data_IF_140251963928
#
_entry.id   IF_140251963928
#
_cell.length_a   1.000
_cell.length_b   1.000
_cell.length_c   1.000
_cell.angle_alpha   90.00
_cell.angle_beta   90.00
_cell.angle_gamma   90.00
#
_symmetry.space_group_name_H-M   'P 1'
#
loop_
_entity.id
_entity.type
_entity.pdbx_description
1 polymer ?
#
# COMPACT_ATOMS: atom_id res chain seq x y z
N UNK A 1 -6.04 -2.65 -33.10
CA UNK A 1 -5.65 -3.72 -31.43
C UNK A 1 -6.98 -3.51 -30.93
N UNK A 2 -7.58 -4.91 -31.38
CA UNK A 2 -8.86 -5.39 -30.45
C UNK A 2 -8.64 -5.09 -29.27
N UNK A 3 -9.89 -4.67 -28.46
CA UNK A 3 -10.41 -4.52 -26.88
C UNK A 3 -9.61 -5.74 -26.27
N UNK A 4 -10.00 -6.73 -27.10
CA UNK A 4 -9.13 -8.04 -26.13
C UNK A 4 -7.99 -8.11 -25.93
N UNK A 5 -7.03 -7.54 -26.67
CA UNK A 5 -5.86 -7.56 -27.31
C UNK A 5 -5.49 -6.38 -26.24
N UNK A 6 -5.66 -5.16 -26.20
CA UNK A 6 -5.48 -4.51 -25.02
C UNK A 6 -5.20 -4.72 -23.42
N UNK A 7 -7.12 -5.32 -23.15
CA UNK A 7 -7.08 -5.90 -21.85
C UNK A 7 -5.81 -7.09 -21.28
N UNK A 8 -5.55 -8.22 -22.44
CA UNK A 8 -4.52 -8.76 -21.99
C UNK A 8 -3.01 -8.28 -21.89
N UNK A 9 -2.63 -7.37 -22.51
CA UNK A 9 -1.54 -6.15 -22.24
C UNK A 9 -2.12 -5.55 -21.00
N UNK A 10 -2.88 -5.16 -20.63
CA UNK A 10 -2.96 -4.81 -19.03
C UNK A 10 -2.41 -5.59 -18.23
N UNK A 11 -3.27 -6.78 -18.18
CA UNK A 11 -3.33 -8.05 -16.92
C UNK A 11 -1.78 -7.99 -17.13
N UNK A 12 -0.93 -8.72 -18.55
CA UNK A 12 0.58 -9.01 -18.10
C UNK A 12 1.34 -7.89 -17.93
N UNK A 13 0.86 -6.50 -17.80
CA UNK A 13 1.80 -5.74 -17.24
C UNK A 13 1.49 -5.50 -15.78
N UNK A 14 0.18 -5.52 -15.30
CA UNK A 14 -0.31 -5.84 -13.83
C UNK A 14 1.02 -6.74 -13.46
N UNK A 15 0.78 -8.34 -13.58
CA UNK A 15 1.81 -9.15 -13.80
C UNK A 15 3.03 -8.87 -13.25
N UNK A 16 3.55 -8.29 -14.42
CA UNK A 16 4.96 -7.74 -14.14
C UNK A 16 5.43 -7.23 -13.37
N UNK A 17 4.65 -6.22 -13.68
CA UNK A 17 4.51 -4.89 -12.27
C UNK A 17 4.55 -5.45 -10.52
N UNK A 18 3.53 -7.01 -10.60
CA UNK A 18 3.37 -7.83 -9.44
C UNK A 18 4.76 -8.28 -9.10
N UNK A 19 5.55 -8.85 -10.17
CA UNK A 19 6.34 -10.05 -9.89
C UNK A 19 8.06 -8.91 -9.73
N UNK A 20 8.22 -7.87 -10.22
CA UNK A 20 8.38 -6.62 -9.74
C UNK A 20 8.86 -6.45 -8.46
N UNK A 21 7.86 -5.95 -7.76
CA UNK A 21 7.37 -5.90 -5.96
C UNK A 21 8.17 -6.74 -5.45
N UNK A 22 7.54 -7.59 -5.82
CA UNK A 22 8.11 -9.29 -5.05
C UNK A 22 9.40 -9.65 -4.86
N UNK A 23 9.78 -9.42 -7.00
CA UNK A 23 11.75 -9.87 -6.20
C UNK A 23 12.42 -8.23 -5.79
N UNK A 24 11.63 -6.74 -5.09
CA UNK A 24 12.29 -6.04 -5.07
C UNK A 24 11.94 -6.17 -3.03
N UNK A 25 11.26 -6.99 -3.04
CA UNK A 25 10.56 -7.32 -1.14
C UNK A 25 9.70 -6.55 -0.82
N UNK A 26 8.84 -5.68 -1.61
CA UNK A 26 8.08 -5.11 -1.41
C UNK A 26 6.72 -6.03 -1.52
N UNK A 27 6.48 -7.00 -0.67
CA UNK A 27 5.65 -7.64 -0.13
C UNK A 27 3.97 -7.17 -0.15
N UNK A 28 3.46 -6.18 0.20
CA UNK A 28 2.52 -5.62 0.42
C UNK A 28 1.99 -5.33 -0.88
N UNK A 29 2.82 -4.87 -1.82
CA UNK A 29 2.57 -4.52 -3.04
C UNK A 29 2.12 -5.17 -3.92
N UNK A 30 3.03 -6.58 -4.08
CA UNK A 30 3.49 -7.69 -4.09
C UNK A 30 2.01 -8.04 -4.51
N UNK A 31 1.44 -8.39 -3.30
CA UNK A 31 0.03 -9.21 -2.80
C UNK A 31 -0.71 -8.25 -3.59
N UNK A 32 -0.80 -7.16 -3.18
CA UNK A 32 -2.12 -6.06 -3.70
C UNK A 32 -2.53 -6.13 -5.00
N UNK A 33 -1.13 -6.50 -5.99
CA UNK A 33 -1.12 -6.50 -7.53
C UNK A 33 -1.86 -7.86 -8.03
N UNK A 34 -1.21 -8.54 -6.97
CA UNK A 34 -1.22 -10.13 -7.56
C UNK A 34 -3.03 -10.67 -6.75
N UNK A 35 -3.90 -10.27 -6.17
CA UNK A 35 -5.03 -10.16 -5.74
C UNK A 35 -6.09 -9.20 -6.98
N UNK A 36 -5.26 -8.08 -6.93
CA UNK A 36 -6.11 -7.21 -7.95
C UNK A 36 -6.37 -8.29 -9.21
N UNK A 37 -5.08 -8.55 -9.67
CA UNK A 37 -5.11 -9.38 -11.26
C UNK A 37 -6.32 -10.65 -11.17
N UNK A 38 -5.91 -11.28 -10.04
CA UNK A 38 -6.95 -12.50 -10.18
C UNK A 38 -8.16 -12.36 -9.95
N UNK A 39 -8.76 -11.19 -9.17
CA UNK A 39 -9.51 -10.66 -8.98
C UNK A 39 -10.25 -10.21 -10.69
N UNK A 40 -9.35 -9.49 -11.44
CA UNK A 40 -9.78 -9.40 -12.65
C UNK A 40 -10.18 -10.69 -13.63
N UNK A 41 -9.14 -11.62 -13.58
CA UNK A 41 -8.84 -12.80 -14.33
C UNK A 41 -10.56 -13.65 -13.86
N UNK A 42 -10.53 -13.89 -12.76
CA UNK A 42 -11.71 -14.33 -11.88
C UNK A 42 -13.25 -13.65 -12.64
N UNK A 43 -13.19 -12.47 -12.93
CA UNK A 43 -14.67 -11.88 -13.35
C UNK A 43 -14.70 -11.88 -14.85
N UNK A 44 -13.70 -11.83 -15.79
CA UNK A 44 -13.54 -12.47 -17.03
C UNK A 44 -14.18 -14.04 -17.19
N UNK A 45 -13.73 -15.23 -16.29
CA UNK A 45 -13.85 -16.24 -16.39
C UNK A 45 -15.25 -16.33 -15.92
N UNK A 46 -15.86 -15.57 -15.66
CA UNK A 46 -16.99 -15.86 -14.83
C UNK A 46 -18.31 -15.19 -16.01
N UNK A 47 -17.99 -14.15 -16.39
CA UNK A 47 -18.81 -13.37 -17.80
C UNK A 47 -19.45 -14.47 -18.70
N UNK A 48 -20.42 -14.49 -18.53
CA UNK A 48 -21.28 -15.69 -19.45
C UNK A 48 -21.39 -14.27 -20.88
N UNK A 49 -21.57 -12.82 -20.81
CA UNK A 49 -21.82 -12.66 -21.78
C UNK A 49 -20.56 -11.86 -22.40
N UNK A 50 -19.62 -11.92 -22.02
CA UNK A 50 -18.04 -11.85 -22.77
C UNK A 50 -17.67 -13.00 -23.85
N UNK A 51 -17.74 -13.13 -25.50
CA UNK A 51 -17.32 -13.83 -26.21
C UNK A 51 -15.66 -13.83 -26.38
N UNK A 52 -15.09 -12.66 -25.81
CA UNK A 52 -13.74 -12.39 -25.90
C UNK A 52 -12.22 -13.65 -25.62
N UNK A 53 -13.07 -14.58 -25.23
CA UNK A 53 -12.40 -15.42 -24.85
C UNK A 53 -13.33 -16.87 -24.67
N UNK A 54 -12.55 -17.84 -25.01
CA UNK A 54 -13.10 -19.20 -25.53
C UNK A 54 -12.93 -19.53 -23.84
N UNK A 55 -13.96 -21.22 -23.99
CA UNK A 55 -13.80 -21.71 -22.29
C UNK A 55 -12.32 -22.37 -21.87
N UNK A 56 -11.70 -22.61 -23.00
CA UNK A 56 -10.35 -23.34 -22.83
C UNK A 56 -9.31 -22.00 -21.93
N UNK A 57 -9.53 -21.36 -22.86
CA UNK A 57 -8.84 -19.69 -22.28
C UNK A 57 -9.55 -19.42 -21.02
N UNK A 58 -10.70 -19.18 -20.71
CA UNK A 58 -11.15 -19.51 -19.24
C UNK A 58 -10.25 -19.81 -18.11
N UNK A 59 -10.69 -21.35 -18.58
CA UNK A 59 -9.97 -22.54 -18.06
C UNK A 59 -8.46 -22.05 -17.35
N UNK A 60 -7.92 -21.55 -18.47
CA UNK A 60 -6.57 -20.94 -18.58
C UNK A 60 -6.40 -20.02 -17.36
N UNK A 61 -7.37 -18.69 -17.22
CA UNK A 61 -7.37 -17.76 -16.65
C UNK A 61 -7.45 -18.10 -15.05
N UNK A 62 -8.16 -18.81 -15.02
CA UNK A 62 -8.95 -19.22 -13.67
C UNK A 62 -7.69 -19.76 -12.79
N UNK A 63 -6.90 -20.74 -13.88
CA UNK A 63 -5.95 -21.52 -12.98
C UNK A 63 -4.65 -20.12 -12.56
N UNK A 64 -4.04 -18.98 -13.56
CA UNK A 64 -3.70 -18.09 -13.23
C UNK A 64 -3.89 -17.08 -12.38
N UNK A 65 -5.24 -17.27 -11.83
CA UNK A 65 -6.31 -16.87 -10.44
C UNK A 65 -6.03 -17.32 -9.32
N UNK A 66 -5.98 -18.97 -9.51
CA UNK A 66 -5.63 -19.36 -8.85
C UNK A 66 -3.67 -19.42 -7.78
N UNK A 67 -3.08 -19.61 -8.96
CA UNK A 67 -1.49 -19.50 -8.84
C UNK A 67 -1.00 -18.26 -7.84
N UNK A 68 -1.58 -16.90 -8.85
CA UNK A 68 -1.50 -15.41 -8.04
C UNK A 68 -2.15 -15.54 -6.70
N UNK A 69 -3.27 -15.71 -6.05
CA UNK A 69 -3.83 -16.43 -5.11
C UNK A 69 -2.66 -17.15 -4.33
N UNK A 70 -2.17 -18.12 -4.54
CA UNK A 70 -2.00 -19.12 -3.84
C UNK A 70 -0.08 -18.08 -3.59
N UNK A 71 0.32 -17.66 -4.06
CA UNK A 71 1.51 -16.75 -4.32
C UNK A 71 1.37 -15.94 -2.87
N UNK A 72 -0.03 -14.57 -2.98
CA UNK A 72 -0.36 -14.27 -2.20
C UNK A 72 -0.82 -14.21 -0.88
N UNK A 73 -1.17 -15.64 -0.52
CA UNK A 73 -1.30 -16.59 0.85
C UNK A 73 0.06 -16.56 1.49
N UNK A 74 1.33 -16.98 0.14
CA UNK A 74 2.63 -17.54 0.76
C UNK A 74 3.17 -16.16 1.19
N UNK A 75 3.16 -15.37 0.74
CA UNK A 75 4.02 -13.64 0.83
C UNK A 75 3.25 -13.07 2.34
N UNK A 76 1.73 -13.79 2.82
CA UNK A 76 1.59 -13.26 3.79
C UNK A 76 1.95 -14.18 5.20
N UNK A 77 1.81 -15.60 4.59
CA UNK A 77 2.06 -16.77 6.09
C UNK A 77 3.95 -16.62 6.75
N UNK A 78 3.95 -16.10 7.91
CA UNK A 78 5.04 -16.50 8.34
C UNK A 78 5.22 -17.99 8.75
N UNK A 79 4.36 -18.57 8.66
CA UNK A 79 4.51 -20.12 8.93
C UNK A 79 4.01 -20.97 7.74
N UNK A 80 4.43 -21.30 6.96
CA UNK A 80 4.04 -22.73 6.29
C UNK A 80 4.90 -23.17 5.01
N UNK A 81 4.96 -24.19 4.80
CA UNK A 81 6.20 -25.68 4.51
C UNK A 81 6.00 -25.71 3.08
N UNK A 82 4.70 -25.54 2.68
CA UNK A 82 4.37 -25.15 1.25
C UNK A 82 4.51 -23.57 0.70
N UNK A 83 5.18 -23.69 -0.16
CA UNK A 83 5.26 -22.18 -0.47
C UNK A 83 5.57 -21.71 -2.34
N UNK A 84 4.16 -21.35 -2.55
CA UNK A 84 4.52 -21.15 -3.92
C UNK A 84 5.13 -19.82 -4.85
N UNK A 85 6.29 -20.59 -5.34
CA UNK A 85 7.95 -19.68 -5.52
C UNK A 85 7.53 -18.97 -6.37
N UNK A 86 8.63 -17.54 -6.54
CA UNK A 86 8.52 -16.91 -7.56
C UNK A 86 8.58 -17.19 -8.76
N UNK A 87 9.82 -17.98 -8.72
CA UNK A 87 10.20 -18.71 -9.73
C UNK A 87 8.93 -19.28 -10.95
N UNK A 88 8.03 -19.88 -9.81
CA UNK A 88 6.92 -20.70 -10.65
C UNK A 88 6.12 -20.21 -10.68
N UNK A 89 5.72 -18.97 -10.36
CA UNK A 89 4.68 -17.63 -10.93
C UNK A 89 5.76 -17.13 -12.15
N UNK A 90 6.79 -16.65 -12.41
CA UNK A 90 6.96 -16.48 -13.51
C UNK A 90 6.81 -17.05 -14.71
N UNK A 91 6.88 -18.35 -14.34
CA UNK A 91 6.59 -19.65 -15.65
C UNK A 91 4.81 -18.66 -16.33
N UNK A 92 4.51 -18.23 -15.53
CA UNK A 92 3.28 -17.61 -15.88
C UNK A 92 3.01 -16.69 -17.12
N UNK A 93 4.47 -15.79 -16.93
CA UNK A 93 4.07 -14.35 -17.86
C UNK A 93 4.12 -14.60 -19.23
N UNK A 94 4.89 -16.00 -20.00
CA UNK A 94 4.58 -16.29 -21.45
C UNK A 94 3.00 -16.68 -21.73
N UNK A 95 2.53 -17.12 -20.26
CA UNK A 95 1.38 -17.74 -20.99
C UNK A 95 -0.13 -16.47 -20.81
N UNK A 96 0.07 -15.31 -19.98
CA UNK A 96 -0.37 -14.24 -19.79
C UNK A 96 -0.63 -13.59 -21.03
N UNK A 97 0.71 -13.86 -21.66
CA UNK A 97 0.85 -12.65 -22.82
C UNK A 97 0.40 -13.06 -23.76
N UNK A 98 0.50 -14.28 -24.11
CA UNK A 98 -0.31 -15.42 -25.29
C UNK A 98 -1.27 -16.09 -24.96
N UNK A 99 -2.30 -15.47 -24.40
CA UNK A 99 -3.55 -16.67 -23.57
C UNK A 99 -4.67 -16.69 -25.15
N UNK A 100 -4.78 -15.55 -26.10
CA UNK A 100 -5.14 -15.59 -26.53
C UNK A 100 -4.69 -17.04 -27.66
N UNK A 101 -3.53 -17.39 -27.70
CA UNK A 101 -2.94 -18.68 -28.91
C UNK A 101 -2.81 -19.92 -28.03
N UNK A 102 -2.68 -19.73 -26.98
CA UNK A 102 -2.12 -20.76 -25.60
C UNK A 102 -2.96 -22.01 -25.86
N UNK A 103 -2.16 -22.92 -26.08
CA UNK A 103 -3.06 -23.92 -26.29
C UNK A 103 -2.14 -25.29 -25.79
N UNK A 104 -1.26 -25.21 -24.73
CA UNK A 104 -0.24 -26.27 -23.93
C UNK A 104 -1.23 -26.51 -22.99
N UNK A 105 -0.99 -27.56 -22.14
CA UNK A 105 -0.74 -27.65 -20.92
C UNK A 105 -0.30 -26.87 -19.89
N UNK A 106 -1.27 -26.80 -18.84
CA UNK A 106 -1.29 -25.75 -17.54
C UNK A 106 0.09 -26.31 -17.10
N UNK A 107 0.90 -25.36 -16.65
CA UNK A 107 2.50 -26.02 -15.54
C UNK A 107 2.37 -26.34 -14.57
N UNK A 108 1.13 -26.12 -13.58
CA UNK A 108 0.73 -26.11 -12.62
C UNK A 108 -0.61 -27.33 -12.63
N UNK A 109 -0.36 -27.91 -11.10
CA UNK A 109 -1.58 -28.91 -11.17
C UNK A 109 -2.22 -28.28 -10.44
N UNK A 110 -3.25 -27.09 -10.48
CA UNK A 110 -4.32 -26.09 -9.66
C UNK A 110 -5.76 -26.44 -10.13
N UNK A 111 -6.67 -26.64 -9.37
CA UNK A 111 -7.81 -26.06 -9.88
C UNK A 111 -8.09 -24.53 -9.61
N UNK A 112 -9.40 -24.29 -10.59
CA UNK A 112 -9.72 -22.64 -10.68
C UNK A 112 -10.64 -22.93 -9.21
N UNK A 113 -10.19 -21.63 -8.51
CA UNK A 113 -10.99 -21.97 -7.54
C UNK A 113 -12.52 -20.98 -7.51
N UNK A 114 -13.47 -21.55 -6.97
CA UNK A 114 -15.34 -21.23 -7.42
C UNK A 114 -14.81 -19.83 -6.31
N UNK A 115 -15.44 -18.75 -6.42
CA UNK A 115 -15.87 -17.62 -5.72
C UNK A 115 -16.32 -18.04 -4.51
N UNK A 116 -16.14 -18.32 -3.13
CA UNK A 116 -17.03 -18.05 -2.17
C UNK A 116 -17.57 -16.28 -2.35
N UNK A 117 -18.60 -16.88 -2.04
CA UNK A 117 -19.72 -15.07 -1.89
C UNK A 117 -19.22 -14.68 -1.04
N UNK A 118 -18.22 -13.89 -1.11
CA UNK A 118 -18.02 -12.86 -0.06
C UNK A 118 -19.36 -11.96 -0.06
N UNK A 119 -19.60 -11.88 1.06
CA UNK A 119 -21.31 -11.13 0.89
C UNK A 119 -20.99 -9.60 1.66
N UNK A 120 -21.25 -9.24 -0.24
CA UNK A 120 -21.52 -7.89 0.03
C UNK A 120 -23.00 -7.02 1.17
N UNK A 121 -22.85 -6.13 1.68
CA UNK A 121 -23.78 -4.89 1.30
C UNK A 121 -23.35 -4.32 0.38
N UNK A 122 -24.18 -3.71 -0.77
CA UNK A 122 -23.87 -2.75 -2.16
C UNK A 122 -23.85 -2.96 -3.16
N UNK A 123 -24.62 -3.28 -4.16
CA UNK A 123 -25.04 -2.84 -5.58
C UNK A 123 -24.93 -1.15 -5.80
N UNK A 124 -23.78 -0.70 -6.76
CA UNK A 124 -23.40 -1.46 -8.02
C UNK A 124 -22.73 0.44 -8.38
N UNK A 125 -21.94 0.92 -9.38
CA UNK A 125 -22.89 0.56 -10.92
C UNK A 125 -21.39 1.13 -11.77
N UNK A 126 -21.22 0.74 -13.15
CA UNK A 126 -20.05 0.94 -14.10
C UNK A 126 -19.93 2.07 -13.56
N UNK A 127 -18.54 2.72 -13.83
CA UNK A 127 -18.38 3.95 -14.45
C UNK A 127 -17.22 4.05 -15.16
N UNK A 128 -17.40 3.82 -16.69
CA UNK A 128 -16.77 4.67 -17.31
C UNK A 128 -16.61 6.31 -16.76
N UNK A 129 -15.14 6.71 -17.50
CA UNK A 129 -14.82 7.97 -16.98
C UNK A 129 -15.96 8.78 -18.02
N UNK A 130 -16.02 9.66 -17.19
CA UNK A 130 -16.13 11.13 -18.04
C UNK A 130 -16.06 11.86 -16.70
N UNK A 131 -15.39 13.50 -17.30
CA UNK A 131 -14.73 14.59 -16.44
C UNK A 131 -16.23 15.53 -16.70
N UNK A 132 -17.01 15.76 -15.14
CA UNK A 132 -17.48 17.37 -14.94
C UNK A 132 -18.66 17.23 -13.52
N UNK A 133 -18.27 18.80 -12.83
CA UNK A 133 -18.89 19.34 -12.39
C UNK A 133 -20.23 18.51 -11.90
N UNK A 134 -20.67 18.96 -11.08
CA UNK A 134 -21.72 20.09 -9.66
C UNK A 134 -21.96 19.29 -8.53
N UNK A 135 -22.28 20.30 -7.39
CA UNK A 135 -22.95 20.79 -6.43
C UNK A 135 -24.02 19.79 -5.53
N UNK A 136 -23.25 20.07 -4.69
CA UNK A 136 -24.59 19.93 -3.42
C UNK A 136 -25.43 18.96 -2.93
N UNK A 137 -25.50 18.83 -1.27
CA UNK A 137 -26.41 18.85 -0.33
C UNK A 137 -27.02 17.09 -0.20
N UNK A 138 -26.89 17.18 0.93
CA UNK A 138 -27.86 15.68 1.47
C UNK A 138 -27.01 15.12 2.77
N UNK A 139 -28.16 15.08 3.84
CA UNK A 139 -27.23 14.44 5.41
C UNK A 139 -28.27 13.22 5.24
N UNK A 140 -27.25 12.43 5.61
CA UNK A 140 -27.07 10.63 5.90
C UNK A 140 -26.20 10.26 6.64
N UNK A 141 -26.22 9.88 8.10
CA UNK A 141 -25.45 9.37 8.93
C UNK A 141 -25.87 7.41 9.01
N UNK A 142 -24.93 6.75 8.39
CA UNK A 142 -24.52 5.47 8.39
C UNK A 142 -23.63 5.12 9.30
N UNK A 143 -23.47 5.22 10.26
CA UNK A 143 -22.67 4.40 11.24
C UNK A 143 -22.10 3.13 10.63
N UNK A 144 -21.52 2.76 9.67
CA UNK A 144 -20.71 1.86 9.41
C UNK A 144 -19.52 1.11 10.36
N UNK A 145 -19.81 0.14 10.94
CA UNK A 145 -19.11 -0.55 11.92
C UNK A 145 -18.07 -0.97 11.43
N UNK A 146 -16.40 -0.24 11.27
CA UNK A 146 -15.15 -0.46 10.79
C UNK A 146 -14.91 -1.04 12.29
N UNK A 147 -14.18 -2.22 12.09
CA UNK A 147 -13.16 -2.71 12.59
C UNK A 147 -11.62 -1.86 12.79
N UNK A 148 -11.97 -0.72 14.04
CA UNK A 148 -10.86 -0.35 13.57
C UNK A 148 -9.66 -1.22 14.66
N UNK A 149 -8.08 -1.48 13.29
CA UNK A 149 -7.28 -1.54 13.78
C UNK A 149 -6.62 -0.47 14.97
N UNK A 150 -6.16 -0.93 15.76
CA UNK A 150 -5.30 0.01 17.31
C UNK A 150 -4.33 -0.14 16.43
N UNK A 151 -3.68 1.75 16.51
CA UNK A 151 -1.87 1.63 16.52
C UNK A 151 -0.89 0.82 16.85
N UNK A 152 -0.19 0.94 16.51
CA UNK A 152 0.99 0.18 16.59
C UNK A 152 1.81 0.64 17.57
N UNK A 153 1.72 1.98 18.11
CA UNK A 153 2.93 2.82 18.83
C UNK A 153 3.30 2.06 20.05
N UNK A 154 4.79 2.04 19.95
CA UNK A 154 5.18 1.47 21.20
C UNK A 154 6.00 2.35 22.02
N UNK A 155 5.84 2.08 23.56
CA UNK A 155 6.07 3.06 24.45
C UNK A 155 7.72 3.54 24.09
N UNK A 156 7.90 4.43 24.98
CA UNK A 156 9.36 4.92 24.99
C UNK A 156 10.51 3.73 25.73
N UNK A 157 11.86 4.20 25.02
CA UNK A 157 12.43 3.21 25.64
C UNK A 157 12.80 3.34 27.01
N UNK A 158 13.37 2.78 28.08
CA UNK A 158 14.10 3.19 29.23
C UNK A 158 15.39 4.18 28.51
N UNK A 159 15.38 4.94 29.90
CA UNK A 159 16.92 6.01 29.32
C UNK A 159 18.19 5.26 29.61
N UNK A 160 19.19 5.57 29.20
CA UNK A 160 20.56 5.25 29.19
C UNK A 160 21.14 6.23 29.54
N UNK A 161 22.46 6.23 30.42
CA UNK A 161 22.76 7.40 30.94
C UNK A 161 24.19 7.83 29.73
N UNK A 162 24.13 9.38 29.46
CA UNK A 162 24.87 9.99 28.35
C UNK A 162 24.39 9.85 26.48
N UNK A 163 22.84 8.91 26.51
CA UNK A 163 22.51 8.73 25.46
C UNK A 163 20.50 9.63 25.29
N UNK A 164 20.86 9.95 24.52
CA UNK A 164 19.31 10.72 24.28
C UNK A 164 18.06 10.08 23.24
N UNK A 165 16.90 10.28 23.75
CA UNK A 165 15.85 9.39 23.35
C UNK A 165 14.83 10.40 22.30
N UNK A 166 14.45 10.22 21.30
CA UNK A 166 13.84 11.07 20.90
C UNK A 166 12.26 10.83 20.54
N UNK A 167 11.34 11.55 20.97
CA UNK A 167 9.86 11.72 20.80
C UNK A 167 9.71 12.53 19.77
N UNK A 168 8.35 11.96 18.70
CA UNK A 168 8.18 12.78 17.60
C UNK A 168 6.71 13.26 18.04
N UNK A 169 6.10 14.40 18.37
CA UNK A 169 4.50 14.56 17.99
C UNK A 169 3.97 15.00 16.42
N UNK A 170 3.45 14.10 15.92
CA UNK A 170 2.77 14.61 14.88
C UNK A 170 1.75 15.42 14.86
N UNK A 171 1.70 16.35 14.71
CA UNK A 171 0.56 17.44 14.57
C UNK A 171 -0.53 16.94 13.60
N UNK A 172 -0.12 17.29 12.41
CA UNK A 172 -1.33 17.51 11.40
C UNK A 172 -0.54 17.05 10.18
N UNK A 173 -0.99 17.23 9.31
CA UNK A 173 -0.29 16.73 7.77
C UNK A 173 -1.28 17.29 6.63
N UNK A 174 -0.96 18.43 5.90
CA UNK A 174 -1.26 19.74 4.91
C UNK A 174 -1.76 19.02 4.16
N UNK A 175 -2.66 18.19 2.82
CA UNK A 175 -3.32 17.67 1.69
C UNK A 175 -4.12 18.41 1.08
N UNK A 176 -3.72 18.39 -0.45
CA UNK A 176 -5.31 19.28 -1.20
C UNK A 176 -6.25 18.55 -1.21
N UNK A 177 -6.33 17.17 -0.59
CA UNK A 177 -7.87 16.36 -0.47
C UNK A 177 -7.75 15.92 1.24
N UNK A 178 -7.33 16.36 1.70
CA UNK A 178 -7.64 16.12 3.23
C UNK A 178 -8.43 15.22 3.71
N UNK A 179 -9.72 16.19 3.47
CA UNK A 179 -11.26 15.62 3.98
C UNK A 179 -11.41 14.32 3.23
N UNK A 180 -11.09 14.10 2.06
CA UNK A 180 -10.99 12.94 1.19
C UNK A 180 -10.49 11.61 1.61
N UNK A 181 -9.82 11.91 2.91
CA UNK A 181 -8.81 10.70 2.63
C UNK A 181 -9.68 9.90 3.51
N UNK A 182 -9.46 8.45 3.25
CA UNK A 182 -10.78 7.51 4.43
C UNK A 182 -9.73 7.14 5.19
N UNK A 183 -10.26 6.77 6.47
CA UNK A 183 -9.26 5.98 7.71
C UNK A 183 -7.45 6.37 7.62
N UNK A 184 -7.39 7.17 7.59
CA UNK A 184 -6.05 8.29 7.27
C UNK A 184 -5.49 7.58 8.66
N UNK A 185 -4.35 7.22 8.18
CA UNK A 185 -3.13 6.81 9.42
C UNK A 185 -1.55 7.11 8.82
N UNK A 186 -0.98 7.15 9.98
CA UNK A 186 1.03 7.28 9.46
C UNK A 186 1.31 5.89 9.77
N UNK A 187 2.35 5.62 8.45
CA UNK A 187 3.42 4.77 9.56
C UNK A 187 4.72 5.55 9.35
N UNK A 188 5.50 4.97 10.29
CA UNK A 188 6.76 5.77 11.07
C UNK A 188 7.71 4.53 10.86
N UNK A 189 8.90 4.51 10.25
CA UNK A 189 9.88 3.59 10.03
C UNK A 189 11.19 4.36 10.16
N UNK A 190 12.25 3.76 10.65
CA UNK A 190 13.48 4.13 10.86
C UNK A 190 14.81 3.71 9.76
N UNK A 191 15.40 4.16 8.99
CA UNK A 191 16.01 3.63 8.11
C UNK A 191 17.25 3.74 7.79
N UNK A 192 18.02 3.03 7.00
CA UNK A 192 19.35 3.24 7.17
C UNK A 192 19.91 3.46 5.64
N UNK A 193 20.64 3.82 5.39
CA UNK A 193 20.92 4.79 3.93
C UNK A 193 20.76 3.56 2.55
N UNK A 194 20.87 2.14 2.87
CA UNK A 194 20.29 1.13 1.78
C UNK A 194 18.86 1.09 2.28
N UNK A 195 18.26 1.92 2.62
CA UNK A 195 16.61 1.72 2.87
C UNK A 195 15.94 0.10 3.84
N UNK A 196 17.18 -0.26 4.29
CA UNK A 196 16.78 -1.02 5.40
C UNK A 196 16.45 -0.85 6.83
N UNK A 197 15.18 -1.10 7.55
CA UNK A 197 14.77 -0.96 8.67
C UNK A 197 15.81 -1.09 9.80
N UNK A 198 15.83 -0.40 10.74
CA UNK A 198 16.83 -0.55 12.31
C UNK A 198 16.19 -0.53 13.49
N UNK A 199 14.62 -0.17 12.86
CA UNK A 199 13.65 -0.24 14.75
C UNK A 199 12.64 -1.06 13.75
N UNK A 200 11.44 -1.42 14.81
CA UNK A 200 10.16 -1.89 14.28
C UNK A 200 9.20 -0.94 13.74
N UNK A 201 8.36 -0.74 12.82
CA UNK A 201 8.02 -0.30 12.08
C UNK A 201 6.59 0.10 13.16
N UNK A 202 5.94 1.31 13.15
CA UNK A 202 4.76 1.92 14.33
C UNK A 202 3.86 2.50 13.07
N UNK A 203 2.51 2.13 13.35
CA UNK A 203 1.37 2.70 12.51
C UNK A 203 0.45 3.48 13.96
N UNK A 204 0.73 5.18 13.44
CA UNK A 204 -0.40 5.71 14.40
C UNK A 204 -2.05 4.96 14.34
N UNK A 205 -2.57 5.34 15.01
CA UNK A 205 -3.98 5.55 15.13
C UNK A 205 -4.58 6.10 14.07
N UNK A 206 -6.23 5.78 13.46
CA UNK A 206 -6.33 6.37 12.60
C UNK A 206 -6.98 7.76 13.12
N UNK A 207 -6.55 8.68 12.14
CA UNK A 207 -7.00 10.16 12.84
C UNK A 207 -8.18 10.69 11.98
N UNK A 208 -9.21 10.58 13.31
CA UNK A 208 -10.81 11.50 12.76
C UNK A 208 -11.10 12.60 12.28
N UNK A 209 -10.05 13.88 13.34
CA UNK A 209 -10.07 15.24 13.21
C UNK A 209 -9.31 15.74 11.56
N UNK A 210 -10.14 15.67 10.61
CA UNK A 210 -10.09 16.07 9.80
C UNK A 210 -10.67 17.38 9.39
N UNK A 211 -10.01 17.99 8.01
CA UNK A 211 -10.71 19.21 7.99
C UNK A 211 -10.08 19.21 5.92
N UNK A 212 -10.71 20.65 5.16
CA UNK A 212 -10.30 20.24 3.57
C UNK A 212 -9.57 20.27 3.21
N UNK A 213 -7.88 20.43 4.01
CA UNK A 213 -6.72 20.64 3.72
C UNK A 213 -5.35 20.10 4.60
N UNK A 214 -6.12 19.49 5.98
CA UNK A 214 -5.51 19.09 7.15
C UNK A 214 -5.95 18.06 7.75
N UNK A 215 -5.14 16.97 7.96
CA UNK A 215 -5.77 16.21 8.63
C UNK A 215 -4.62 16.22 10.20
N UNK A 216 -5.38 15.74 11.52
CA UNK A 216 -5.11 16.28 12.95
C UNK A 216 -4.36 15.12 13.29
N UNK A 217 -3.64 14.56 13.73
CA UNK A 217 -3.06 13.26 14.36
C UNK A 217 -2.84 13.81 16.12
N UNK A 218 -2.33 14.75 16.70
CA UNK A 218 -1.62 14.94 17.71
C UNK A 218 -1.28 13.98 18.71
N UNK A 219 -0.28 13.04 18.15
CA UNK A 219 -0.13 11.85 18.76
C UNK A 219 1.31 11.74 18.80
N UNK A 220 2.21 11.32 20.04
CA UNK A 220 2.92 11.07 19.80
C UNK A 220 3.73 9.97 19.69
N UNK A 221 4.89 9.63 19.11
CA UNK A 221 5.54 8.18 18.24
C UNK A 221 7.37 8.59 18.80
N UNK A 222 7.23 7.42 19.52
CA UNK A 222 8.29 7.34 20.50
C UNK A 222 9.49 6.23 19.71
N UNK A 223 10.45 7.23 19.41
CA UNK A 223 11.82 5.97 18.38
C UNK A 223 12.52 5.32 19.19
N UNK A 224 12.44 4.17 18.53
CA UNK A 224 12.96 2.80 19.43
C UNK A 224 14.40 2.38 19.58
N UNK A 225 15.28 3.62 19.60
CA UNK A 225 16.67 3.42 19.45
C UNK A 225 17.20 4.71 19.65
N UNK A 226 18.16 4.95 20.77
CA UNK A 226 18.70 6.22 21.29
C UNK A 226 19.50 6.67 20.08
N UNK A 227 19.96 7.91 19.85
CA UNK A 227 20.36 8.72 18.37
C UNK A 227 21.73 8.60 18.25
N UNK A 228 22.15 8.15 19.45
CA UNK A 228 23.91 8.17 19.45
C UNK A 228 24.18 6.45 18.98
N UNK A 229 23.20 5.65 18.76
CA UNK A 229 23.24 4.15 18.18
C UNK A 229 22.96 4.32 16.50
N UNK A 230 22.29 5.64 16.38
CA UNK A 230 21.55 5.27 14.90
C UNK A 230 23.35 5.53 13.76
N UNK A 231 23.07 4.63 12.82
CA UNK A 231 24.19 4.77 12.15
C UNK A 231 24.05 6.22 11.07
N UNK A 232 25.57 7.11 10.87
CA UNK A 232 25.35 7.30 9.91
C UNK A 232 24.63 7.83 8.31
N UNK A 233 23.51 8.50 8.66
CA UNK A 233 23.01 8.63 6.81
C UNK A 233 21.81 7.44 7.40
N UNK A 234 21.09 7.17 8.68
CA UNK A 234 19.71 6.84 8.39
C UNK A 234 18.98 8.00 8.38
N UNK A 235 17.45 7.65 8.56
CA UNK A 235 16.29 8.63 8.24
C UNK A 235 15.41 8.05 8.82
N UNK A 236 14.10 8.73 9.70
CA UNK A 236 13.14 8.61 9.80
C UNK A 236 12.07 9.08 8.98
N UNK A 237 11.11 8.13 8.38
CA UNK A 237 10.22 7.56 7.37
C UNK A 237 8.78 8.21 7.63
N UNK A 238 7.90 9.07 6.97
CA UNK A 238 6.72 9.20 7.34
C UNK A 238 5.68 8.60 6.74
N UNK A 239 5.33 7.82 6.35
CA UNK A 239 4.17 7.14 4.53
C UNK A 239 2.61 7.45 5.33
N UNK A 240 2.38 8.45 4.62
CA UNK A 240 0.71 9.22 5.03
C UNK A 240 -0.06 7.68 4.09
N UNK A 241 -1.00 7.15 4.84
CA UNK A 241 -1.78 5.88 4.01
C UNK A 241 -3.12 6.36 4.57
N UNK A 242 -3.82 6.26 3.52
CA UNK A 242 -5.37 6.21 3.96
C UNK A 242 -5.84 4.82 2.88
N UNK A 243 -7.51 4.54 3.10
CA UNK A 243 -8.11 3.39 2.48
C UNK A 243 -8.68 4.12 1.09
N UNK A 244 -8.17 3.67 0.34
CA UNK A 244 -9.50 3.39 -0.98
C UNK A 244 -10.48 2.90 -1.29
N UNK A 245 -12.03 3.67 -1.17
CA UNK A 245 -12.78 2.37 -1.66
C UNK A 245 -13.11 1.50 -2.76
N UNK A 246 -12.87 2.39 -3.96
CA UNK A 246 -13.04 2.21 -5.42
C UNK A 246 -12.12 0.84 -5.23
N UNK A 247 -10.78 0.59 -4.33
CA UNK A 247 -9.62 -0.71 -4.51
C UNK A 247 -9.63 -1.14 -3.72
N UNK A 248 -10.29 -1.52 -2.58
CA UNK A 248 -10.80 -1.87 -1.35
C UNK A 248 -9.08 -1.94 -0.40
N UNK A 249 -8.19 -1.46 -0.63
CA UNK A 249 -6.75 -1.53 0.05
C UNK A 249 -6.34 -0.21 0.41
N UNK A 250 -5.62 -0.43 1.83
CA UNK A 250 -5.08 0.70 2.06
C UNK A 250 -3.69 1.29 1.20
N UNK A 251 -3.67 2.40 0.62
CA UNK A 251 -2.80 2.78 0.03
C UNK A 251 -1.58 4.10 0.57
N UNK A 252 -0.40 3.76 0.29
CA UNK A 252 0.32 4.81 0.57
C UNK A 252 -0.07 5.96 -0.15
N UNK A 253 -0.21 7.18 0.09
CA UNK A 253 -0.14 8.15 -0.73
C UNK A 253 0.47 9.26 -1.22
N UNK A 254 1.97 9.25 0.32
CA UNK A 254 2.77 10.38 -0.35
C UNK A 254 3.69 9.93 1.26
N UNK A 255 4.72 10.06 1.28
CA UNK A 255 5.88 9.88 2.59
C UNK A 255 6.37 11.68 2.71
N UNK A 256 7.08 11.66 3.82
CA UNK A 256 8.04 12.35 4.37
C UNK A 256 9.09 11.88 5.21
N UNK A 257 10.55 12.70 5.01
CA UNK A 257 11.55 11.71 5.90
C UNK A 257 12.63 13.08 6.37
N UNK A 258 12.66 12.41 7.47
CA UNK A 258 13.49 13.75 8.29
C UNK A 258 15.19 12.94 8.15
N UNK A 259 16.25 13.64 8.00
CA UNK A 259 17.71 12.42 8.35
C UNK A 259 18.26 13.21 9.16
N UNK A 260 18.89 12.70 9.82
CA UNK A 260 19.93 12.47 11.56
C UNK A 260 20.12 13.99 12.02
N UNK A 261 20.90 14.62 10.78
CA UNK A 261 21.17 16.17 11.34
C UNK A 261 19.83 17.18 11.53
N UNK A 262 18.68 17.56 10.79
CA UNK A 262 17.54 17.79 11.29
C UNK A 262 16.71 17.49 12.91
N UNK A 263 17.44 16.78 13.55
CA UNK A 263 17.42 16.74 14.74
C UNK A 263 17.48 17.17 15.65
N UNK A 264 16.48 18.21 16.43
CA UNK A 264 16.65 19.57 17.00
C UNK A 264 15.54 19.60 17.85
N UNK A 265 15.52 19.85 19.09
CA UNK A 265 14.02 20.42 19.61
C UNK A 265 13.31 21.38 19.00
N UNK A 266 11.97 21.33 19.00
CA UNK A 266 10.89 22.28 18.99
C UNK A 266 10.38 21.62 17.28
N UNK A 267 9.49 22.77 17.05
CA UNK A 267 8.60 22.64 15.57
C UNK A 267 9.20 22.19 14.22
N UNK A 268 9.20 21.58 13.55
CA UNK A 268 9.37 21.49 12.54
C UNK A 268 8.93 20.77 11.33
N UNK A 269 8.65 21.54 10.05
CA UNK A 269 7.86 21.07 8.70
C UNK A 269 8.55 20.57 7.68
N UNK A 270 8.09 19.16 7.12
CA UNK A 270 8.62 18.61 6.66
C UNK A 270 7.77 18.38 5.12
N UNK A 271 8.23 18.70 3.86
CA UNK A 271 7.47 18.43 2.97
C UNK A 271 7.36 16.97 2.38
N UNK A 272 6.25 16.94 1.39
CA UNK A 272 5.44 15.36 1.10
C UNK A 272 5.92 15.20 -0.05
N UNK A 273 6.26 13.87 -0.39
CA UNK A 273 6.50 13.31 -1.83
C UNK A 273 5.98 12.57 -2.28
N UNK A 274 5.94 11.94 -3.39
CA UNK A 274 4.93 10.98 -4.33
C UNK A 274 5.25 9.90 -3.71
N UNK A 275 4.46 8.32 -3.80
CA UNK A 275 4.15 7.38 -3.83
C UNK A 275 5.18 6.61 -5.18
N UNK A 276 5.44 6.06 -5.47
CA UNK A 276 6.17 4.79 -4.17
C UNK A 276 7.77 5.41 -3.45
N UNK A 277 7.01 4.91 -1.93
CA UNK A 277 8.68 5.97 -0.89
C UNK A 277 9.92 5.17 -1.38
N UNK A 278 10.67 6.03 -1.78
CA UNK A 278 11.77 6.20 -2.01
C UNK A 278 12.98 5.99 -0.49
N UNK A 279 12.55 4.77 0.23
CA UNK A 279 13.82 4.41 1.51
C UNK A 279 15.19 4.99 0.77
N UNK A 280 15.88 4.93 0.00
CA UNK A 280 17.03 5.63 -0.80
C UNK A 280 17.22 7.27 -0.49
N UNK A 281 15.85 7.36 -0.33
CA UNK A 281 16.11 9.41 -0.86
C UNK A 281 16.72 9.28 -2.31
N UNK A 282 16.76 8.96 -3.16
CA UNK A 282 17.56 8.87 -4.70
C UNK A 282 16.82 9.54 -5.85
N UNK A 283 15.57 9.25 -6.05
CA UNK A 283 14.24 9.75 -6.76
C UNK A 283 13.00 10.62 -5.94
N UNK A 284 13.58 12.03 -5.91
CA UNK A 284 12.49 12.35 -4.90
C UNK A 284 11.63 13.49 -5.71
N UNK A 285 9.80 13.28 -5.73
CA UNK A 285 9.04 13.90 -6.53
C UNK A 285 8.28 14.66 -5.44
N UNK A 286 7.93 15.80 -5.57
CA UNK A 286 7.67 16.28 -4.96
C UNK A 286 5.82 16.68 -5.23
N UNK A 287 5.07 16.04 -3.47
CA UNK A 287 3.59 16.17 -4.26
C UNK A 287 2.78 17.54 -4.38
N UNK A 288 3.19 18.45 -3.67
CA UNK A 288 2.74 19.66 -4.23
C UNK A 288 4.13 20.70 -3.86
N UNK A 289 3.99 22.43 -4.52
CA UNK A 289 4.10 23.28 -4.25
C UNK A 289 3.70 24.72 -3.24
N UNK A 290 2.29 23.85 -3.15
CA UNK A 290 1.54 24.64 -1.86
C UNK A 290 2.34 24.01 -0.31
N UNK A 291 1.67 25.42 0.19
CA UNK A 291 2.76 25.15 1.33
C UNK A 291 1.42 24.31 2.57
N UNK A 292 1.95 22.99 2.24
CA UNK A 292 1.29 22.15 2.46
C UNK A 292 2.23 20.81 3.06
N UNK A 293 2.33 20.84 4.43
CA UNK A 293 3.60 20.01 5.07
C UNK A 293 3.34 18.92 6.17
N UNK A 294 4.21 17.93 6.31
CA UNK A 294 3.43 17.65 7.56
C UNK A 294 4.35 18.31 8.81
N UNK A 295 3.52 18.31 9.71
CA UNK A 295 4.16 19.36 11.00
C UNK A 295 4.33 18.37 12.28
N UNK A 296 5.99 18.51 12.73
CA UNK A 296 5.99 17.67 13.72
C UNK A 296 6.31 18.40 14.86
N UNK A 297 6.81 18.46 16.20
CA UNK A 297 7.19 18.95 17.50
C UNK A 297 8.22 17.46 17.71
N UNK A 298 9.35 18.31 18.14
CA UNK A 298 10.36 17.04 17.99
C UNK A 298 10.90 17.41 19.57
N UNK A 299 11.13 16.37 20.79
CA UNK A 299 11.29 16.69 22.03
C UNK A 299 12.43 15.37 22.37
N UNK A 300 13.86 16.14 22.43
CA UNK A 300 15.04 15.47 23.47
C UNK A 300 15.08 15.14 24.49
N UNK A 301 15.04 14.00 24.80
CA UNK A 301 14.86 13.45 26.42
C UNK A 301 16.42 13.10 26.56
N UNK A 302 16.67 13.74 27.44
CA UNK A 302 18.67 13.09 27.94
C UNK A 302 18.47 12.89 29.50
N UNK A 303 19.18 11.71 29.83
CA UNK A 303 19.50 11.74 30.92
C UNK A 303 20.84 12.40 31.73
#
# INVERSE_FOLDING_TARGET
MSDVTKTVQKWHASFKKGTDFDSWGQLVEAIDEYQILARQLQKEVQSSNSHDFTEDQKKTLGKIATCLEMRSASLQSTQCQEEFKLEDLKKLEPIIKNILTYNKDFPFDVQPVPMRKILAPGEEENLDVDEELDTATGVGSTQSFTTRVPGTLLPRLPSEPGMTLLTLKIEKIGLKDAGQCIDPYMTISVKDMNGVDLNPVQDTPVATRKEDTYIHFSVDVEIQKHLEKLPKGAAIFFEFKHYKPKKRFTSTKCFAFMEMDEIKPGPIVIELYKKPTDFKRKKLNLLTKKPLYLHLHQTLHKD
#
